data_IF_986928886879
#
_entry.id   IF_986928886879
#
_cell.length_a   1.000
_cell.length_b   1.000
_cell.length_c   1.000
_cell.angle_alpha   90.00
_cell.angle_beta   90.00
_cell.angle_gamma   90.00
#
_symmetry.space_group_name_H-M   'P 1'
#
loop_
_entity.id
_entity.type
_entity.pdbx_description
1 polymer ?
#
# COMPACT_ATOMS: atom_id res chain seq x y z
N UNK A 1 2.29 -22.80 -7.42
CA UNK A 1 2.21 -21.98 -7.95
C UNK A 1 2.88 -20.63 -7.61
N UNK A 2 3.69 -19.61 -8.23
CA UNK A 2 4.41 -18.41 -7.69
C UNK A 2 4.02 -17.27 -8.55
N UNK A 3 3.55 -16.29 -7.96
CA UNK A 3 3.19 -15.21 -8.33
C UNK A 3 3.57 -14.09 -7.79
N UNK A 4 3.63 -13.01 -8.27
CA UNK A 4 3.76 -11.09 -7.84
C UNK A 4 2.57 -10.59 -8.62
N UNK A 5 2.22 -9.64 -7.11
CA UNK A 5 1.59 -8.34 -7.05
C UNK A 5 2.18 -7.18 -6.98
N UNK A 6 1.77 -6.61 -8.60
CA UNK A 6 2.92 -5.28 -8.61
C UNK A 6 1.64 -4.14 -7.64
N UNK A 7 2.34 -3.17 -7.46
CA UNK A 7 2.22 -1.89 -6.56
C UNK A 7 0.96 -1.35 -7.48
N UNK A 8 1.02 -1.44 -8.44
CA UNK A 8 -0.16 -0.70 -9.39
C UNK A 8 -1.46 -1.78 -9.59
N UNK A 9 -1.58 -2.93 -9.21
CA UNK A 9 -2.58 -4.19 -9.31
C UNK A 9 -3.10 -3.80 -7.78
N UNK A 10 -1.99 -3.30 -7.00
CA UNK A 10 -2.68 -3.51 -5.23
C UNK A 10 -3.55 -1.87 -5.00
N UNK A 11 -2.86 -0.88 -5.55
CA UNK A 11 -3.76 0.14 -5.87
C UNK A 11 -5.36 0.08 -6.37
N UNK A 12 -4.90 -0.31 -7.29
CA UNK A 12 -6.25 -0.53 -7.98
C UNK A 12 -7.49 -1.53 -7.32
N UNK A 13 -7.44 -2.21 -6.99
CA UNK A 13 -7.70 -3.72 -6.05
C UNK A 13 -8.22 -2.35 -4.56
N UNK A 14 -7.54 -1.49 -4.28
CA UNK A 14 -7.75 -1.18 -3.29
C UNK A 14 -8.91 0.34 -3.44
N UNK A 15 -8.78 0.52 -4.24
CA UNK A 15 -9.32 2.39 -4.87
C UNK A 15 -10.49 1.41 -5.56
N UNK A 16 -10.46 0.57 -6.31
CA UNK A 16 -11.99 -0.05 -7.19
C UNK A 16 -12.83 -0.75 -5.64
N UNK A 17 -12.66 -1.69 -5.06
CA UNK A 17 -13.20 -1.93 -3.69
C UNK A 17 -13.68 -0.91 -2.54
N UNK A 18 -13.35 -0.25 -2.25
CA UNK A 18 -13.56 1.35 -1.61
C UNK A 18 -14.16 2.31 -1.82
N UNK A 19 -13.80 3.25 -2.85
CA UNK A 19 -14.41 3.94 -3.95
C UNK A 19 -15.48 3.37 -4.62
N UNK A 20 -15.57 2.89 -5.85
CA UNK A 20 -17.01 2.02 -6.55
C UNK A 20 -17.19 1.06 -5.77
N UNK A 21 -17.01 0.30 -4.95
CA UNK A 21 -17.96 -1.17 -4.55
C UNK A 21 -18.43 -0.54 -3.19
N UNK A 22 -17.27 0.50 -2.09
CA UNK A 22 -17.76 0.92 -1.00
C UNK A 22 -17.39 0.47 0.53
N UNK A 23 -16.98 -0.65 -0.02
CA UNK A 23 -16.39 -1.71 0.96
C UNK A 23 -16.10 -0.91 2.14
N UNK A 24 -15.95 -1.86 3.55
CA UNK A 24 -15.15 -1.52 4.34
C UNK A 24 -13.54 -0.66 4.08
N UNK A 25 -13.00 0.26 4.44
CA UNK A 25 -11.90 0.25 4.63
C UNK A 25 -10.86 -0.17 4.96
N UNK A 26 -11.22 -0.64 6.21
CA UNK A 26 -10.74 -1.96 7.30
C UNK A 26 -10.59 -2.97 6.95
N UNK A 27 -11.60 -3.43 6.25
CA UNK A 27 -11.97 -4.86 5.85
C UNK A 27 -11.09 -4.86 4.53
N UNK A 28 -10.97 -4.08 3.81
CA UNK A 28 -10.64 -4.25 2.40
C UNK A 28 -8.98 -3.95 2.72
N UNK A 29 -8.52 -3.39 3.68
CA UNK A 29 -7.28 -3.22 4.45
C UNK A 29 -6.37 -4.86 4.57
N UNK A 30 -7.36 -5.29 5.30
CA UNK A 30 -6.83 -6.21 6.33
C UNK A 30 -6.89 -7.65 5.42
N UNK A 31 -7.74 -7.92 4.17
CA UNK A 31 -8.18 -8.49 3.10
C UNK A 31 -6.48 -8.65 2.58
N UNK A 32 -6.63 -7.49 1.51
CA UNK A 32 -5.10 -6.82 1.00
C UNK A 32 -4.12 -7.58 1.75
N UNK A 33 -3.72 -7.35 2.54
CA UNK A 33 -2.58 -7.79 3.29
C UNK A 33 -2.33 -9.23 3.48
N UNK A 34 -3.42 -9.81 4.25
CA UNK A 34 -3.92 -11.04 3.88
C UNK A 34 -3.66 -12.02 2.56
N UNK A 35 -3.87 -11.21 1.32
CA UNK A 35 -3.53 -11.90 -0.34
C UNK A 35 -1.83 -11.78 0.11
N UNK A 36 -0.85 -10.41 0.64
CA UNK A 36 0.05 -10.17 -0.03
C UNK A 36 0.99 -11.41 1.08
N UNK A 37 0.29 -11.92 2.07
CA UNK A 37 1.16 -12.69 3.26
C UNK A 37 0.73 -14.36 2.68
N UNK A 38 -0.19 -14.66 1.71
CA UNK A 38 0.33 -16.22 1.21
C UNK A 38 1.16 -16.70 0.53
N UNK A 39 1.78 -18.00 0.53
CA UNK A 39 3.03 -18.68 0.68
C UNK A 39 3.10 -18.41 -0.84
N UNK A 40 2.35 -18.55 -1.93
CA UNK A 40 2.60 -18.06 -3.63
C UNK A 40 3.21 -16.72 -3.66
N UNK A 41 2.74 -16.27 -2.61
CA UNK A 41 2.92 -14.38 -3.39
C UNK A 41 4.69 -14.10 -2.67
N UNK A 42 5.53 -14.26 -3.67
CA UNK A 42 6.78 -13.88 -3.86
C UNK A 42 7.86 -12.43 -4.37
N UNK A 43 6.61 -11.58 -4.00
CA UNK A 43 7.22 -10.28 -4.25
C UNK A 43 8.57 -10.17 -3.32
N UNK A 44 9.42 -9.29 -3.69
CA UNK A 44 10.71 -8.88 -2.81
C UNK A 44 10.49 -7.75 -2.21
N UNK A 45 9.90 -7.09 -2.77
CA UNK A 45 8.84 -5.64 -2.33
C UNK A 45 7.97 -6.04 -0.62
N UNK A 46 7.62 -6.72 -0.42
CA UNK A 46 6.06 -7.47 -0.01
C UNK A 46 6.03 -6.52 1.67
N UNK A 47 7.19 -6.30 2.24
CA UNK A 47 7.44 -5.74 3.01
C UNK A 47 6.96 -3.79 3.16
N UNK A 48 7.37 -3.47 1.75
CA UNK A 48 7.11 -2.22 1.42
C UNK A 48 5.29 -2.40 1.12
N UNK A 49 5.07 -3.36 0.29
CA UNK A 49 3.52 -2.98 0.04
C UNK A 49 2.51 -2.99 1.64
N UNK A 50 2.85 -4.26 2.46
CA UNK A 50 2.14 -4.23 3.63
C UNK A 50 2.45 -3.08 4.12
N UNK A 51 3.82 -2.46 4.40
CA UNK A 51 3.56 -1.28 5.26
C UNK A 51 2.71 0.23 4.36
N UNK A 52 2.81 -0.05 3.00
CA UNK A 52 2.16 0.90 2.18
C UNK A 52 0.23 1.05 3.14
N UNK A 53 -0.11 -0.22 3.09
CA UNK A 53 -1.36 -0.53 3.44
C UNK A 53 -1.81 -0.20 5.05
N UNK A 54 -0.89 -0.12 5.49
CA UNK A 54 -0.47 0.18 7.16
C UNK A 54 -0.76 1.65 7.46
N UNK A 55 0.49 2.46 6.86
CA UNK A 55 0.04 3.95 6.55
C UNK A 55 -1.50 4.22 6.35
N UNK A 56 -1.53 3.54 4.95
CA UNK A 56 -3.16 4.19 4.58
C UNK A 56 -4.27 3.79 6.05
N UNK A 57 -3.77 2.80 6.47
CA UNK A 57 -4.74 2.32 7.95
C UNK A 57 -4.80 3.33 9.07
N UNK A 58 -3.57 3.96 8.99
CA UNK A 58 -3.63 5.00 10.43
C UNK A 58 -3.74 6.17 9.71
N UNK A 59 -3.74 6.68 8.45
CA UNK A 59 -3.54 8.14 7.79
C UNK A 59 -4.63 8.12 6.74
N UNK A 60 -4.95 9.48 6.87
CA UNK A 60 -6.13 9.49 5.62
C UNK A 60 -4.91 10.43 4.31
N UNK A 61 -3.81 9.56 4.04
CA UNK A 61 -3.42 9.80 2.79
C UNK A 61 -3.66 8.47 1.60
N UNK A 62 -3.68 9.47 0.63
CA UNK A 62 -3.61 8.02 -0.98
C UNK A 62 -2.91 7.27 -0.92
N UNK A 63 -2.49 6.21 -2.04
CA UNK A 63 -2.21 5.21 -2.07
C UNK A 63 -0.43 5.70 -2.71
N UNK A 64 -0.42 6.29 -3.14
CA UNK A 64 0.74 6.69 -3.65
C UNK A 64 2.01 7.03 -2.58
N UNK A 65 1.27 8.12 -2.35
CA UNK A 65 1.88 9.18 -1.39
C UNK A 65 2.47 8.28 -0.06
N UNK A 66 1.21 7.00 0.16
CA UNK A 66 1.72 6.09 1.50
C UNK A 66 2.54 5.18 0.72
N UNK A 67 2.92 4.50 -0.37
CA UNK A 67 3.79 3.67 -1.09
C UNK A 67 5.41 4.56 -1.27
N UNK A 68 5.22 5.63 -1.48
CA UNK A 68 6.54 6.58 -1.43
C UNK A 68 6.96 6.44 0.35
N UNK A 69 5.70 7.37 1.13
CA UNK A 69 6.43 7.22 2.44
C UNK A 69 6.98 5.65 3.25
N UNK A 70 6.36 4.47 2.75
CA UNK A 70 6.55 2.73 3.48
C UNK A 70 8.29 2.82 2.37
N UNK A 71 8.06 3.18 1.31
CA UNK A 71 10.01 3.29 0.75
C UNK A 71 11.31 3.75 1.46
N UNK A 72 10.32 5.39 1.49
CA UNK A 72 11.50 6.59 2.59
C UNK A 72 11.71 5.86 3.78
N UNK A 73 10.60 4.74 4.62
CA UNK A 73 10.95 4.44 5.99
C UNK A 73 11.87 2.77 5.78
N UNK A 74 11.28 2.36 5.02
CA UNK A 74 11.84 0.89 5.11
C UNK A 74 13.71 0.75 3.96
N UNK A 75 13.46 1.77 3.51
CA UNK A 75 15.05 1.98 2.65
C UNK A 75 15.71 3.09 3.36
N UNK A 76 15.28 3.93 4.18
CA UNK A 76 16.18 4.75 4.45
C UNK A 76 16.33 5.78 3.24
N UNK A 77 15.84 6.26 2.44
CA UNK A 77 15.74 7.78 1.57
C UNK A 77 15.02 8.52 2.05
N UNK A 78 15.23 9.62 2.12
CA UNK A 78 15.08 10.95 2.23
C UNK A 78 13.66 10.95 0.85
N UNK A 79 12.55 11.79 1.47
CA UNK A 79 11.84 12.55 0.66
C UNK A 79 12.14 13.73 0.21
N UNK A 80 11.37 13.42 -1.51
CA UNK A 80 11.66 14.50 -2.05
C UNK A 80 10.46 14.62 -3.12
N UNK A 81 9.64 16.13 -3.48
CA UNK A 81 8.39 15.93 -3.66
C UNK A 81 8.07 17.15 -3.58
N UNK A 82 7.11 17.47 -4.55
CA UNK A 82 6.89 19.26 -4.71
C UNK A 82 5.35 18.99 -3.96
N UNK A 83 4.81 17.76 -4.25
CA UNK A 83 3.37 17.98 -3.07
C UNK A 83 3.72 17.78 -1.69
N UNK A 84 3.44 18.89 -0.67
CA UNK A 84 3.63 19.24 0.71
C UNK A 84 2.97 18.49 1.48
N UNK A 85 1.98 17.77 0.81
CA UNK A 85 0.56 16.64 1.54
C UNK A 85 1.65 15.41 1.52
N UNK A 86 2.74 14.77 1.07
CA UNK A 86 3.79 14.18 1.75
C UNK A 86 4.64 14.42 2.82
N UNK A 87 4.48 15.69 3.46
CA UNK A 87 5.21 15.68 4.99
C UNK A 87 3.86 14.94 5.99
N UNK A 88 2.69 14.90 5.66
CA UNK A 88 2.11 14.11 6.46
C UNK A 88 2.12 12.44 6.79
N UNK A 89 3.32 12.77 6.16
CA UNK A 89 4.18 10.82 6.50
C UNK A 89 5.22 11.15 7.74
#
# INVERSE_FOLDING_TARGET
MKAEILSEVLMEAYFVLTKFYKINKAEVLQDLKTILCLEGIVNKDKAILIETLNIIEHRHIDFVDALICAKCRLQNYHKLSFDKDLDKC
#
